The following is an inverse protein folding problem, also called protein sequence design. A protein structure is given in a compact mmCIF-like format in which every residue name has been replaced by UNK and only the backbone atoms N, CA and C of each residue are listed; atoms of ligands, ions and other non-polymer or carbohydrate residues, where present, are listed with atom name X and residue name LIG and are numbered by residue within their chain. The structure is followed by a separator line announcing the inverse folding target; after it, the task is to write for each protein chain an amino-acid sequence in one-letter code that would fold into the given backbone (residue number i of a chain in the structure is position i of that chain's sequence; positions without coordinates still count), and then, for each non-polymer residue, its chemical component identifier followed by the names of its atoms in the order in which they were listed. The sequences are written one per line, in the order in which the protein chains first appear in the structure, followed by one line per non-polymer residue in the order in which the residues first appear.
data_IF_102255854163
#
_entry.id   IF_102255854163
#
_cell.length_a   1.000
_cell.length_b   1.000
_cell.length_c   1.000
_cell.angle_alpha   90.00
_cell.angle_beta   90.00
_cell.angle_gamma   90.00
#
_symmetry.space_group_name_H-M   'P 1'
#
loop_
_entity.id
_entity.type
_entity.pdbx_description
1 polymer ?
#
# COMPACT_ATOMS: atom_id res chain seq x y z
N UNK A 1 -5.14 31.43 -30.78
CA UNK A 1 -4.55 31.21 -29.48
C UNK A 1 -4.52 29.85 -29.39
N UNK A 2 -2.66 29.69 -29.43
CA UNK A 2 -2.56 28.43 -29.23
C UNK A 2 -2.68 28.10 -27.85
N UNK A 3 -3.03 26.98 -27.15
CA UNK A 3 -3.33 26.08 -26.43
C UNK A 3 -1.78 25.31 -25.86
N UNK A 4 -0.52 26.01 -25.20
CA UNK A 4 0.57 25.24 -24.85
C UNK A 4 0.20 24.33 -23.92
N UNK A 5 0.25 22.88 -24.56
CA UNK A 5 0.53 21.30 -23.96
C UNK A 5 1.47 21.68 -23.31
N UNK A 6 1.27 21.96 -22.24
CA UNK A 6 2.07 21.70 -20.61
C UNK A 6 2.27 20.45 -20.59
N UNK A 7 3.53 19.77 -20.82
CA UNK A 7 3.67 18.78 -20.78
C UNK A 7 3.98 17.77 -19.10
N UNK A 8 3.45 16.30 -19.35
CA UNK A 8 3.52 15.68 -18.42
C UNK A 8 5.11 15.60 -17.59
N UNK A 9 5.32 15.86 -16.63
CA UNK A 9 6.47 15.69 -15.59
C UNK A 9 6.53 14.92 -14.26
N UNK A 10 7.49 14.21 -14.84
CA UNK A 10 7.35 13.28 -13.28
C UNK A 10 7.98 14.41 -12.20
N UNK A 11 7.56 14.34 -10.77
CA UNK A 11 7.55 14.56 -9.59
C UNK A 11 7.86 14.32 -8.47
N UNK A 12 8.84 14.60 -7.94
CA UNK A 12 9.80 13.30 -6.77
C UNK A 12 9.06 13.42 -5.56
N UNK A 13 8.18 14.30 -5.52
CA UNK A 13 7.08 14.70 -4.40
C UNK A 13 5.72 15.23 -4.19
N UNK A 14 4.98 14.88 -3.37
CA UNK A 14 3.39 15.45 -3.17
C UNK A 14 3.03 16.15 -1.92
N UNK A 15 3.01 16.97 -1.71
CA UNK A 15 2.38 17.32 -0.02
C UNK A 15 0.54 16.69 0.06
N UNK A 16 0.29 15.88 0.83
CA UNK A 16 -1.27 15.89 0.71
C UNK A 16 -2.24 17.01 1.29
N UNK A 17 -3.03 17.32 0.28
CA UNK A 17 -3.91 19.09 0.51
C UNK A 17 -4.45 18.85 2.12
N UNK A 18 -4.12 20.15 2.55
CA UNK A 18 -4.94 20.19 3.99
C UNK A 18 -4.05 19.78 5.16
N UNK A 19 -2.71 19.22 4.96
CA UNK A 19 -1.60 18.48 5.53
C UNK A 19 -0.20 19.32 5.37
N UNK A 20 0.72 19.22 6.44
CA UNK A 20 1.80 19.34 6.05
C UNK A 20 2.85 17.84 5.35
N UNK A 21 2.28 16.52 5.06
CA UNK A 21 2.81 15.25 5.20
C UNK A 21 2.79 15.78 3.51
N UNK A 22 4.39 15.19 3.13
CA UNK A 22 5.02 15.62 2.02
C UNK A 22 5.27 13.37 1.58
N UNK A 23 4.33 13.12 0.17
CA UNK A 23 4.40 11.87 -0.31
C UNK A 23 5.76 11.67 -1.19
N UNK A 24 6.50 11.22 -1.06
CA UNK A 24 7.90 10.22 -1.89
C UNK A 24 7.36 9.22 -2.58
N UNK A 25 8.15 8.94 -3.97
CA UNK A 25 8.04 7.88 -4.37
C UNK A 25 8.98 7.08 -3.35
N UNK A 26 9.09 5.61 -3.32
CA UNK A 26 8.74 4.82 -2.16
C UNK A 26 8.23 4.51 -1.36
N UNK A 27 7.38 5.78 -0.89
CA UNK A 27 6.74 5.73 0.59
C UNK A 27 5.18 4.97 -0.29
N UNK A 28 5.16 4.25 1.61
CA UNK A 28 3.49 3.48 1.60
C UNK A 28 2.55 4.70 2.20
N UNK A 29 1.18 4.52 1.59
CA UNK A 29 0.02 5.65 1.52
C UNK A 29 -1.24 4.70 1.95
N UNK A 30 -1.98 5.35 2.54
CA UNK A 30 -3.14 5.02 2.54
C UNK A 30 -4.12 6.00 1.66
N UNK A 31 -4.92 5.31 0.88
CA UNK A 31 -5.55 5.92 -0.11
C UNK A 31 -6.80 5.90 0.23
N UNK A 32 -7.75 6.35 -0.04
CA UNK A 32 -9.44 6.48 -0.05
C UNK A 32 -9.91 5.40 -1.06
N UNK A 33 -10.85 4.53 -0.24
CA UNK A 33 -11.46 3.04 -0.55
C UNK A 33 -12.54 3.27 -1.46
N UNK A 34 -13.10 2.87 -2.43
CA UNK A 34 -14.39 3.37 -4.06
C UNK A 34 -15.42 3.20 -2.64
N UNK A 35 -15.55 2.51 -1.71
CA UNK A 35 -16.59 2.45 -0.52
C UNK A 35 -16.41 2.90 0.69
N UNK A 36 -16.74 3.89 1.52
CA UNK A 36 -16.14 4.31 3.01
C UNK A 36 -16.45 3.52 3.69
N UNK A 37 -16.94 2.53 3.84
CA UNK A 37 -17.50 1.69 4.71
C UNK A 37 -15.97 0.46 4.80
N UNK A 38 -15.60 0.15 3.79
CA UNK A 38 -14.12 -0.48 3.41
C UNK A 38 -12.79 0.50 4.57
N UNK A 39 -11.89 -0.55 4.87
CA UNK A 39 -10.77 0.40 5.07
C UNK A 39 -9.94 0.91 4.13
N UNK A 40 -9.13 2.13 4.40
CA UNK A 40 -8.04 2.58 2.96
C UNK A 40 -7.72 1.44 2.75
N UNK A 41 -7.66 1.52 1.28
CA UNK A 41 -6.31 0.42 0.59
C UNK A 41 -5.12 1.31 0.95
N UNK A 42 -4.60 0.14 1.12
CA UNK A 42 -2.24 0.69 1.25
C UNK A 42 -1.79 -0.01 0.17
N UNK A 43 -0.98 1.27 -0.18
CA UNK A 43 0.02 1.14 -1.67
C UNK A 43 1.21 1.80 -1.60
N UNK A 44 1.95 1.34 -2.61
CA UNK A 44 3.47 1.64 -2.62
C UNK A 44 3.33 2.76 -3.80
N UNK A 45 4.21 3.65 -3.48
CA UNK A 45 4.12 4.88 -4.35
C UNK A 45 5.45 4.45 -5.39
N UNK A 46 4.98 4.39 -6.88
CA UNK A 46 5.92 3.74 -7.80
C UNK A 46 6.45 4.81 -8.52
N UNK A 47 5.53 5.64 -8.83
CA UNK A 47 5.79 7.02 -9.66
C UNK A 47 4.99 8.28 -9.36
N UNK A 48 5.44 9.38 -9.47
CA UNK A 48 4.64 10.26 -9.66
C UNK A 48 4.83 11.23 -11.26
N UNK A 49 3.69 11.88 -11.54
CA UNK A 49 3.66 12.62 -12.78
C UNK A 49 2.58 13.96 -12.85
N UNK A 50 2.75 15.27 -13.01
CA UNK A 50 2.33 16.20 -12.69
C UNK A 50 1.88 16.45 -14.41
N UNK A 51 0.27 17.09 -14.32
CA UNK A 51 0.15 17.28 -15.34
C UNK A 51 0.38 19.26 -15.74
N UNK A 52 1.31 19.83 -15.14
CA UNK A 52 1.91 21.24 -15.23
C UNK A 52 0.13 21.88 -14.55
N UNK A 53 -0.82 21.33 -14.53
CA UNK A 53 -1.57 22.29 -14.35
C UNK A 53 -2.28 22.17 -12.53
N UNK A 54 -1.22 21.71 -11.63
CA UNK A 54 -1.40 21.28 -10.23
C UNK A 54 -2.00 20.07 -9.81
N UNK A 55 -2.55 18.92 -10.75
CA UNK A 55 -2.97 18.07 -10.79
C UNK A 55 -1.83 17.15 -10.65
N UNK A 56 -1.57 16.38 -10.12
CA UNK A 56 -0.56 14.65 -9.44
C UNK A 56 -1.57 13.92 -9.81
N UNK A 57 -0.98 13.17 -10.59
CA UNK A 57 -1.10 11.42 -10.49
C UNK A 57 -0.16 10.74 -9.74
N UNK A 58 -0.31 9.46 -9.85
CA UNK A 58 0.71 8.61 -8.73
C UNK A 58 0.32 6.91 -9.56
N UNK A 59 1.60 6.98 -9.82
CA UNK A 59 1.20 5.14 -10.21
C UNK A 59 1.84 4.32 -8.68
N UNK A 60 0.81 3.13 -8.78
CA UNK A 60 0.46 2.82 -6.66
C UNK A 60 1.42 1.77 -7.20
N UNK A 61 1.34 0.41 -6.28
CA UNK A 61 1.60 -1.10 -6.34
C UNK A 61 0.89 -1.62 -5.28
N UNK A 62 -0.19 -1.74 -5.25
CA UNK A 62 -1.78 -2.45 -4.38
C UNK A 62 -0.68 -3.36 -3.26
N UNK A 63 -1.12 -3.28 -2.24
CA UNK A 63 -1.00 -3.97 -0.90
C UNK A 63 -2.24 -4.53 -0.59
N UNK A 64 -2.49 -6.25 -1.10
CA UNK A 64 -3.90 -6.70 -0.28
C UNK A 64 -4.21 -6.78 0.96
N UNK A 65 -5.37 -6.53 1.59
CA UNK A 65 -5.36 -7.13 2.70
C UNK A 65 -5.61 -8.57 2.75
N UNK A 66 -5.92 -9.36 4.04
CA UNK A 66 -6.30 -11.01 4.03
C UNK A 66 -7.56 -11.15 3.29
N UNK A 67 -8.43 -10.68 3.46
CA UNK A 67 -9.34 -10.17 3.46
C UNK A 67 -9.99 -10.57 1.76
N UNK A 68 -9.16 -9.15 0.93
CA UNK A 68 -9.48 -8.76 -0.35
C UNK A 68 -8.72 -10.11 -1.19
N UNK A 69 -7.62 -11.25 -0.72
CA UNK A 69 -7.40 -12.21 -1.06
C UNK A 69 -8.10 -13.21 -2.03
N UNK A 70 -7.83 -13.92 -2.98
CA UNK A 70 -8.81 -15.01 -3.50
C UNK A 70 -9.42 -16.13 -2.15
N UNK A 71 -7.74 -16.25 -1.30
CA UNK A 71 -8.22 -17.21 -0.65
C UNK A 71 -8.84 -16.80 0.43
N UNK A 72 -8.70 -16.04 0.88
CA UNK A 72 -9.67 -15.07 2.04
C UNK A 72 -8.48 -14.53 3.45
N UNK A 73 -9.32 -14.55 4.22
CA UNK A 73 -7.99 -14.44 5.61
C UNK A 73 -8.33 -16.15 6.27
N UNK A 74 -6.77 -16.32 6.87
CA UNK A 74 -6.22 -17.49 7.70
C UNK A 74 -6.37 -17.32 8.86
N UNK A 75 -6.30 -18.13 9.67
CA UNK A 75 -5.76 -18.01 11.14
C UNK A 75 -4.51 -17.83 11.48
N UNK A 76 -3.46 -17.84 10.64
CA UNK A 76 -2.21 -17.64 10.68
C UNK A 76 -2.06 -15.77 10.10
N UNK A 77 -3.03 -15.40 9.52
CA UNK A 77 -2.90 -14.28 9.16
C UNK A 77 -2.74 -12.96 10.31
N UNK A 78 -2.03 -12.05 10.46
CA UNK A 78 -2.23 -11.41 11.21
C UNK A 78 -3.08 -9.93 10.98
N UNK A 79 -3.52 -8.99 12.09
CA UNK A 79 -4.10 -8.15 11.66
C UNK A 79 -3.79 -7.13 10.85
N UNK A 80 -2.35 -6.95 11.01
CA UNK A 80 -1.66 -5.88 10.07
C UNK A 80 -1.05 -6.15 9.03
N UNK A 81 -1.40 -7.61 8.44
CA UNK A 81 -0.68 -8.14 7.74
C UNK A 81 -0.98 -7.49 6.24
N UNK A 82 -0.21 -7.79 5.34
CA UNK A 82 -0.72 -7.15 3.79
C UNK A 82 0.42 -8.14 2.65
N UNK A 83 -0.19 -7.81 1.70
CA UNK A 83 0.61 -8.63 0.91
C UNK A 83 0.96 -8.05 -0.68
N UNK A 84 2.36 -7.87 -0.67
CA UNK A 84 2.87 -6.95 -1.83
C UNK A 84 2.02 -7.71 -3.14
N UNK A 85 1.06 -7.23 -3.87
CA UNK A 85 0.81 -7.77 -5.03
C UNK A 85 1.21 -7.33 -6.46
N UNK A 86 1.17 -7.74 -7.60
CA UNK A 86 1.71 -7.64 -8.90
C UNK A 86 0.61 -6.69 -9.78
N UNK A 87 -0.61 -6.34 -8.99
CA UNK A 87 -1.67 -5.37 -9.51
C UNK A 87 -0.72 -3.49 -9.20
N UNK A 88 -0.45 -2.89 -10.28
CA UNK A 88 -0.21 -1.61 -10.14
C UNK A 88 -1.54 -0.61 -11.15
N UNK A 89 -1.84 0.54 -10.60
CA UNK A 89 -2.87 1.03 -11.27
C UNK A 89 -2.53 2.63 -11.16
N UNK A 90 -2.95 3.92 -11.82
CA UNK A 90 -2.75 5.36 -11.32
C UNK A 90 -3.74 5.48 -11.38
N UNK A 91 -3.57 6.36 -9.97
CA UNK A 91 -4.76 7.16 -9.44
C UNK A 91 -4.35 8.45 -9.33
N UNK A 92 -5.30 9.41 -8.68
CA UNK A 92 -5.07 10.86 -8.26
C UNK A 92 -4.24 10.82 -7.14
N UNK A 93 -3.45 11.65 -6.92
CA UNK A 93 -2.69 11.89 -5.78
C UNK A 93 -3.64 12.55 -4.92
N UNK A 94 -4.43 12.84 -4.71
CA UNK A 94 -6.04 13.37 -4.14
C UNK A 94 -6.66 12.28 -3.47
N UNK A 95 -6.60 11.05 -3.81
CA UNK A 95 -7.03 9.62 -3.04
C UNK A 95 -6.00 9.70 -1.77
N UNK A 96 -4.58 9.96 -1.76
CA UNK A 96 -3.70 9.87 -0.56
C UNK A 96 -4.55 10.38 1.01
N UNK A 97 -4.78 9.75 1.69
CA UNK A 97 -5.42 10.26 2.89
C UNK A 97 -4.03 10.53 4.00
N UNK A 98 -3.13 9.59 4.07
CA UNK A 98 -2.02 9.85 4.57
C UNK A 98 -0.86 8.58 4.35
N UNK A 99 0.20 8.85 5.27
CA UNK A 99 1.48 7.86 4.91
C UNK A 99 1.66 6.71 5.93
N UNK A 100 1.99 5.37 5.58
CA UNK A 100 1.88 4.56 6.25
C UNK A 100 3.55 3.62 6.13
N UNK A 101 3.63 2.87 7.01
CA UNK A 101 4.65 1.52 7.00
C UNK A 101 4.27 0.69 7.20
N UNK A 102 4.94 0.01 5.71
CA UNK A 102 4.73 -1.56 5.86
C UNK A 102 6.46 -2.32 5.82
N UNK A 103 6.73 -2.67 7.16
CA UNK A 103 7.47 -3.01 7.49
C UNK A 103 7.74 -4.78 6.85
N UNK A 104 9.68 -5.09 7.25
CA UNK A 104 9.49 -6.56 6.63
C UNK A 104 8.76 -7.61 7.85
N UNK A 105 8.41 -8.67 7.95
CA UNK A 105 7.82 -9.37 9.09
C UNK A 105 9.03 -9.47 10.08
N UNK A 106 10.61 -9.27 9.59
CA UNK A 106 11.56 -9.20 11.12
C UNK A 106 12.05 -8.15 11.38
N UNK A 107 11.58 -6.75 11.24
CA UNK A 107 11.20 -5.74 11.50
C UNK A 107 10.10 -4.89 12.55
N UNK A 108 8.96 -5.81 11.86
CA UNK A 108 7.62 -5.50 12.59
C UNK A 108 7.92 -6.18 13.51
N UNK A 109 7.98 -7.73 14.08
CA UNK A 109 7.93 -8.57 15.41
C UNK A 109 9.35 -7.71 16.23
N UNK A 110 9.64 -6.81 15.79
CA UNK A 110 10.88 -6.25 16.95
C UNK A 110 10.10 -4.94 17.52
N UNK A 111 9.39 -4.41 16.71
CA UNK A 111 8.60 -3.02 17.29
C UNK A 111 8.21 -3.40 18.61
N UNK A 112 8.82 -2.43 19.40
CA UNK A 112 7.70 -2.49 20.52
C UNK A 112 6.50 -2.26 20.57
N UNK A 113 6.14 -1.38 19.70
CA UNK A 113 4.47 -1.12 20.09
C UNK A 113 4.27 -0.73 18.77
N UNK A 114 3.45 -1.48 18.09
CA UNK A 114 2.66 -1.14 16.85
C UNK A 114 1.46 0.17 16.81
N UNK A 115 2.12 0.81 15.72
CA UNK A 115 0.49 1.81 15.72
C UNK A 115 -0.52 1.74 14.64
N UNK A 116 -0.93 2.84 14.53
CA UNK A 116 -2.35 2.12 13.80
C UNK A 116 -1.90 2.13 12.26
N UNK A 117 -1.10 2.57 11.97
CA UNK A 117 -0.23 2.80 10.67
C UNK A 117 0.76 2.02 10.18
N UNK A 118 1.42 1.49 11.58
CA UNK A 118 2.38 0.25 10.89
C UNK A 118 1.55 -1.18 10.15
N UNK A 119 2.06 -1.76 9.50
CA UNK A 119 1.62 -2.75 8.74
C UNK A 119 2.96 -3.61 8.38
N UNK A 120 2.60 -5.02 8.48
CA UNK A 120 4.02 -5.58 7.52
C UNK A 120 3.47 -6.62 6.75
N UNK A 121 4.68 -6.90 5.81
CA UNK A 121 4.78 -7.77 4.74
C UNK A 121 5.74 -8.96 4.56
N UNK A 122 5.05 -9.97 4.42
CA UNK A 122 5.91 -11.40 4.02
C UNK A 122 5.54 -12.26 2.83
N UNK A 123 5.01 -11.59 2.04
CA UNK A 123 4.47 -12.07 0.96
C UNK A 123 4.52 -11.51 -0.16
N UNK A 124 4.83 -11.56 -1.19
CA UNK A 124 4.09 -11.15 -2.57
C UNK A 124 2.99 -11.91 -2.90
N UNK A 125 1.85 -11.39 -3.34
CA UNK A 125 0.83 -11.56 -4.26
C UNK A 125 0.48 -11.10 -5.76
N UNK A 126 0.01 -12.44 -6.23
CA UNK A 126 -0.62 -12.14 -7.98
C UNK A 126 -1.89 -12.34 -7.85
N UNK A 127 -2.15 -11.05 -8.06
CA UNK A 127 -3.47 -10.86 -7.73
C UNK A 127 -4.37 -11.27 -9.10
N UNK A 128 -3.95 -12.26 -10.18
CA UNK A 128 -5.15 -12.67 -10.98
C UNK A 128 -4.68 -13.90 -10.68
N UNK A 129 -4.47 -14.82 -9.98
CA UNK A 129 -3.89 -16.64 -9.78
C UNK A 129 -4.18 -16.55 -8.71
N UNK A 130 -3.96 -16.38 -7.79
CA UNK A 130 -3.98 -15.82 -6.04
C UNK A 130 -2.96 -16.18 -5.26
N UNK A 131 -1.89 -16.66 -6.38
CA UNK A 131 -0.60 -17.15 -5.44
C UNK A 131 0.35 -16.24 -4.87
N UNK A 132 0.72 -16.84 -3.66
CA UNK A 132 1.52 -16.56 -3.17
C UNK A 132 3.17 -16.94 -3.25
N UNK A 133 4.00 -15.43 -2.99
CA UNK A 133 5.19 -16.38 -2.96
C UNK A 133 5.91 -15.45 -1.60
N UNK A 134 7.06 -16.05 -0.92
CA UNK A 134 6.95 -17.74 -0.98
C UNK A 134 5.75 -18.62 -0.88
N UNK A 135 5.64 -19.89 -1.47
CA UNK A 135 4.44 -20.91 -1.37
C UNK A 135 4.90 -21.72 -0.16
N UNK A 136 6.12 -21.63 0.23
CA UNK A 136 5.99 -22.54 2.39
C UNK A 136 6.87 -21.24 2.76
N UNK A 137 6.27 -21.57 3.77
CA UNK A 137 6.99 -20.75 5.16
C UNK A 137 7.19 -21.71 6.33
N UNK A 138 7.78 -21.73 7.30
CA UNK A 138 7.39 -22.49 8.53
C UNK A 138 6.56 -22.40 9.28
N UNK A 139 6.35 -23.29 9.47
CA UNK A 139 4.82 -23.15 10.44
C UNK A 139 5.54 -23.80 11.87
N UNK A 140 5.06 -23.06 12.79
CA UNK A 140 5.50 -23.15 14.35
C UNK A 140 4.14 -23.55 15.18
N UNK A 141 4.33 -24.88 15.75
CA UNK A 141 2.74 -24.84 15.93
C UNK A 141 2.47 -24.50 17.84
N UNK A 142 1.74 -23.17 18.07
CA UNK A 142 1.35 -22.85 19.53
C UNK A 142 1.20 -24.29 20.01
N UNK A 143 2.00 -24.06 21.30
CA UNK A 143 2.04 -25.45 22.67
C UNK A 143 0.93 -24.97 22.87
N UNK A 144 -0.41 -26.21 22.79
CA UNK A 144 -1.66 -26.01 23.67
C UNK A 144 -0.91 -25.31 24.93
N UNK A 145 -1.86 -24.39 25.55
CA UNK A 145 -1.42 -24.02 27.07
C UNK A 145 -2.43 -25.38 27.92
N UNK A 146 -1.57 -25.41 28.48
CA UNK A 146 -1.90 -26.87 29.28
C UNK A 146 -2.90 -26.54 30.66
#
# INVERSE_FOLDING_TARGET
MAKTKQGKRDVDAYTIKGTNKVVRVGDCVLMRPADTDNPPYVARVERMESDGRGSVRVRVRWYYRPEEAKGGRRPFHGAKELFLSDHFDTQSAHTIEGKCIVHSFKSYTKLDNVGPEDFYCRFDYKAATGAFTPDRVAVYKALPFL
#
